data_IF_049938740275
#
_entry.id   IF_049938740275
#
_cell.length_a   1.000
_cell.length_b   1.000
_cell.length_c   1.000
_cell.angle_alpha   90.00
_cell.angle_beta   90.00
_cell.angle_gamma   90.00
#
_symmetry.space_group_name_H-M   'P 1'
#
loop_
_entity.id
_entity.type
_entity.pdbx_description
1 polymer ?
#
# COMPACT_ATOMS: atom_id res chain seq x y z
N UNK A 1 4.26 15.55 3.00
CA UNK A 1 4.48 14.08 3.27
C UNK A 1 2.99 13.42 4.51
N UNK A 2 2.49 12.36 3.99
CA UNK A 2 1.25 11.93 5.09
C UNK A 2 1.75 10.52 5.24
N UNK A 3 1.23 9.59 6.47
CA UNK A 3 1.66 8.80 6.81
C UNK A 3 0.55 8.04 7.63
N UNK A 4 0.12 6.89 7.17
CA UNK A 4 -0.45 6.13 7.91
C UNK A 4 -0.44 4.75 7.86
N UNK A 5 -0.83 3.82 9.14
CA UNK A 5 -1.07 2.53 9.14
C UNK A 5 -2.14 1.57 9.14
N UNK A 6 -2.23 0.52 8.50
CA UNK A 6 -3.48 -0.71 8.19
C UNK A 6 -2.91 -1.66 8.18
N UNK A 7 -3.64 -2.27 8.98
CA UNK A 7 -3.59 -3.92 9.70
C UNK A 7 -4.13 -4.64 8.35
N UNK A 8 -4.19 -5.58 7.73
CA UNK A 8 -3.74 -6.58 6.62
C UNK A 8 -5.12 -7.46 7.13
N UNK A 9 -6.19 -7.42 6.87
CA UNK A 9 -7.61 -8.30 7.33
C UNK A 9 -7.31 -9.72 5.93
N UNK A 10 -6.67 -9.26 4.83
CA UNK A 10 -7.02 -10.38 3.61
C UNK A 10 -6.15 -12.01 4.32
N UNK A 11 -6.75 -12.76 4.25
CA UNK A 11 -6.41 -13.67 4.74
C UNK A 11 -4.80 -14.72 4.25
N UNK A 12 -4.63 -13.93 2.77
CA UNK A 12 -3.60 -14.18 1.99
C UNK A 12 -2.66 -13.31 2.08
N UNK A 13 -3.16 -11.88 2.83
CA UNK A 13 -2.34 -11.12 2.82
C UNK A 13 -2.08 -10.50 1.56
N UNK A 14 -0.65 -9.88 1.40
CA UNK A 14 -0.15 -9.06 -0.11
C UNK A 14 -0.13 -10.13 -0.85
N UNK A 15 -0.45 -10.56 -1.68
CA UNK A 15 -0.60 -11.38 -2.66
C UNK A 15 -0.62 -11.38 -3.91
N UNK A 16 -0.62 -11.74 -5.30
CA UNK A 16 -0.53 -11.22 -6.36
C UNK A 16 -1.71 -10.28 -6.67
N UNK A 17 -2.81 -10.63 -6.77
CA UNK A 17 -4.01 -9.71 -6.64
C UNK A 17 -4.29 -8.85 -6.42
N UNK A 18 -4.54 -8.78 -5.20
CA UNK A 18 -4.48 -7.63 -4.63
C UNK A 18 -2.81 -6.78 -4.58
N UNK A 19 -1.88 -7.33 -4.61
CA UNK A 19 -0.67 -6.57 -5.05
C UNK A 19 -0.64 -5.48 -6.69
N UNK A 20 -1.25 -6.68 -7.30
CA UNK A 20 -1.58 -5.79 -8.64
C UNK A 20 -2.68 -4.85 -8.64
N UNK A 21 -3.85 -4.91 -8.44
CA UNK A 21 -4.62 -3.95 -8.13
C UNK A 21 -3.94 -2.80 -7.28
N UNK A 22 -3.19 -2.75 -5.95
CA UNK A 22 -2.84 -1.82 -5.62
C UNK A 22 -1.77 -0.83 -6.61
N UNK A 23 -0.78 -1.69 -7.03
CA UNK A 23 0.11 -1.03 -8.47
C UNK A 23 -0.94 0.04 -9.26
N UNK A 24 -1.83 -0.48 -9.79
CA UNK A 24 -2.42 0.12 -10.19
C UNK A 24 -3.56 1.39 -9.83
N UNK A 25 -4.02 1.43 -8.79
CA UNK A 25 -4.43 2.13 -7.76
C UNK A 25 -3.18 3.59 -7.40
N UNK A 26 -2.06 3.24 -7.07
CA UNK A 26 -1.06 4.10 -7.25
C UNK A 26 -0.28 4.73 -8.40
N UNK A 27 -0.66 3.53 -9.42
CA UNK A 27 -0.17 4.45 -10.45
C UNK A 27 -1.03 5.70 -11.05
N UNK A 28 -2.52 5.52 -11.18
CA UNK A 28 -3.80 6.39 -11.21
C UNK A 28 -3.49 8.09 -10.23
N UNK A 29 -2.52 7.63 -8.81
CA UNK A 29 -2.45 9.08 -7.93
C UNK A 29 -1.05 9.91 -8.36
N UNK A 30 -1.39 10.97 -8.10
CA UNK A 30 -0.16 11.73 -8.39
C UNK A 30 0.55 12.03 -7.44
N UNK A 31 0.39 11.28 -6.19
CA UNK A 31 1.34 11.11 -5.28
C UNK A 31 2.63 9.91 -5.55
N UNK A 32 3.53 10.09 -4.90
CA UNK A 32 4.80 9.38 -4.66
C UNK A 32 4.06 7.85 -3.54
N UNK A 33 4.53 7.05 -3.33
CA UNK A 33 3.57 5.84 -2.31
C UNK A 33 4.70 5.22 -2.21
N UNK A 34 4.95 4.49 -1.27
CA UNK A 34 5.70 3.46 -0.14
C UNK A 34 4.97 3.18 0.85
N UNK A 35 5.24 1.97 0.66
CA UNK A 35 4.65 1.13 1.30
C UNK A 35 6.00 0.51 2.56
N UNK A 36 5.82 0.33 4.05
CA UNK A 36 6.59 -0.28 4.69
C UNK A 36 6.54 -1.70 5.73
N UNK A 37 6.91 -2.21 5.33
CA UNK A 37 6.88 -3.42 6.52
C UNK A 37 7.86 -3.31 7.48
N UNK A 38 7.74 -3.21 8.63
CA UNK A 38 9.34 -3.30 10.09
C UNK A 38 10.28 -2.61 8.95
N UNK A 39 11.32 -3.40 8.89
CA UNK A 39 12.42 -2.59 8.27
C UNK A 39 12.29 -1.89 6.94
N UNK A 40 11.49 -3.08 6.15
CA UNK A 40 11.66 -2.65 5.13
C UNK A 40 10.89 -1.78 4.30
N UNK A 41 11.25 -0.96 3.29
CA UNK A 41 10.06 0.14 2.36
C UNK A 41 10.53 -0.60 1.09
N UNK A 42 9.36 -0.27 0.46
CA UNK A 42 9.45 -0.23 -1.03
C UNK A 42 8.27 0.69 -1.60
N UNK A 43 8.19 0.73 -2.94
CA UNK A 43 7.45 1.61 -3.93
C UNK A 43 6.76 1.14 -4.04
N UNK A 44 5.03 1.55 -3.86
CA UNK A 44 3.77 1.10 -3.95
C UNK A 44 3.59 0.65 -5.49
N UNK A 45 4.11 1.01 -6.34
CA UNK A 45 3.81 1.15 -7.61
C UNK A 45 5.20 -0.12 -7.78
N UNK A 46 5.79 -0.80 -7.06
CA UNK A 46 6.98 -1.82 -7.12
C UNK A 46 6.10 -3.49 -7.12
N UNK A 47 5.11 -4.14 -8.37
CA UNK A 47 4.49 -5.29 -8.03
C UNK A 47 5.76 -6.24 -7.14
N UNK A 48 7.13 -6.53 -7.65
CA UNK A 48 7.49 -7.59 -7.11
C UNK A 48 7.99 -7.34 -5.73
N UNK A 49 8.26 -6.15 -5.66
CA UNK A 49 8.70 -5.62 -4.35
C UNK A 49 7.66 -5.39 -3.18
N UNK A 50 6.76 -5.41 -3.41
CA UNK A 50 5.15 -5.74 -2.69
C UNK A 50 5.41 -7.09 -2.04
N UNK A 51 5.06 -7.61 -3.19
CA UNK A 51 4.90 -9.25 -3.03
C UNK A 51 6.10 -9.98 -2.08
N UNK A 52 7.69 -9.11 -2.51
CA UNK A 52 8.60 -9.61 -1.80
C UNK A 52 8.76 -9.27 0.00
N UNK A 53 7.75 -8.15 0.36
CA UNK A 53 7.72 -8.06 1.75
C UNK A 53 7.48 -8.77 2.89
N UNK A 54 6.46 -9.78 2.06
CA UNK A 54 5.78 -11.23 3.15
C UNK A 54 4.77 -10.67 3.60
N UNK A 55 3.74 -9.48 3.66
CA UNK A 55 3.03 -9.47 4.47
C UNK A 55 1.81 -10.32 4.64
N UNK A 56 1.54 -10.78 5.87
CA UNK A 56 0.56 -11.04 5.74
C UNK A 56 -0.55 -10.91 6.49
N UNK A 57 -1.70 -11.93 6.52
CA UNK A 57 -3.03 -11.52 7.64
C UNK A 57 -2.51 -11.13 9.20
N UNK A 58 -2.89 -10.18 9.54
CA UNK A 58 -2.57 -9.83 10.81
C UNK A 58 -1.29 -8.56 11.11
N UNK A 59 -0.91 -8.94 9.43
CA UNK A 59 0.68 -7.88 10.00
C UNK A 59 -0.05 -6.30 9.65
N UNK A 60 0.49 -5.14 10.06
CA UNK A 60 0.41 -3.97 9.71
C UNK A 60 1.29 -3.39 8.87
N UNK A 61 1.22 -2.70 8.20
CA UNK A 61 2.21 -1.95 6.79
C UNK A 61 1.68 -0.45 7.44
N UNK A 62 2.43 0.33 6.76
CA UNK A 62 2.48 1.82 7.24
C UNK A 62 2.99 2.24 5.57
N UNK A 63 2.05 3.15 5.02
CA UNK A 63 2.07 3.75 3.89
C UNK A 63 2.64 5.40 3.66
N UNK A 64 3.25 5.64 2.83
CA UNK A 64 3.46 7.10 2.99
C UNK A 64 3.56 7.54 1.95
N UNK A 65 2.75 8.69 2.04
CA UNK A 65 2.17 9.61 0.52
C UNK A 65 3.13 10.70 0.27
N UNK A 66 3.92 11.25 -0.90
CA UNK A 66 4.61 12.45 -0.73
C UNK A 66 4.46 13.26 -2.28
N UNK A 67 4.15 14.17 -1.91
CA UNK A 67 3.93 15.00 -3.55
C UNK A 67 2.36 14.93 -3.58
N UNK A 68 1.86 16.31 -4.68
CA UNK A 68 0.73 15.95 -5.31
C UNK A 68 -0.52 16.04 -4.30
N UNK A 69 -1.70 15.90 -4.91
CA UNK A 69 -2.48 16.00 -3.43
C UNK A 69 -2.54 14.98 -2.43
N UNK A 70 -1.97 14.54 -1.28
CA UNK A 70 -1.57 14.06 -0.67
C UNK A 70 -2.83 13.88 0.05
N UNK A 71 -3.85 14.26 0.30
CA UNK A 71 -4.62 14.15 1.07
C UNK A 71 -5.99 13.30 0.57
N UNK A 72 -5.90 13.75 -0.41
CA UNK A 72 -6.81 12.63 -1.66
C UNK A 72 -6.13 11.35 -1.72
N UNK A 73 -5.04 11.47 -1.76
CA UNK A 73 -4.82 9.91 -2.14
C UNK A 73 -4.47 8.89 -1.15
N UNK A 74 -4.05 9.97 0.38
CA UNK A 74 -4.05 8.81 1.34
C UNK A 74 -5.50 8.35 1.48
N UNK A 75 -6.65 9.73 1.27
CA UNK A 75 -8.36 9.15 1.96
C UNK A 75 -8.29 7.67 0.21
N UNK A 76 -7.80 7.82 -0.68
CA UNK A 76 -8.11 6.89 -1.71
C UNK A 76 -7.55 5.95 -1.55
N UNK A 77 -5.79 5.20 -1.10
CA UNK A 77 -5.59 4.53 -0.23
C UNK A 77 -6.00 3.85 0.55
N UNK A 78 -6.22 4.61 1.41
CA UNK A 78 -7.06 3.61 2.69
C UNK A 78 -8.79 3.63 2.56
N UNK A 79 -9.04 3.93 1.38
CA UNK A 79 -10.41 3.26 0.86
C UNK A 79 -10.21 1.66 0.52
N UNK A 80 -9.22 1.66 -0.97
CA UNK A 80 -8.47 1.05 -1.35
C UNK A 80 -8.30 -0.39 -0.22
N UNK A 81 -7.01 0.05 0.51
CA UNK A 81 -7.22 -1.11 1.43
C UNK A 81 -8.23 -1.83 2.08
N UNK A 82 -9.00 -1.07 2.99
CA UNK A 82 -10.44 -1.75 3.30
C UNK A 82 -11.35 -2.39 2.66
N UNK A 83 -11.44 -1.92 1.28
CA UNK A 83 -12.08 -2.84 0.32
C UNK A 83 -11.29 -4.46 -0.48
N UNK A 84 -9.67 -4.16 -0.42
CA UNK A 84 -9.27 -5.25 -0.97
C UNK A 84 -8.31 -6.03 -0.08
N UNK A 85 -8.16 -4.97 1.28
CA UNK A 85 -6.60 -5.77 1.67
C UNK A 85 -7.60 -6.03 3.10
#
# INVERSE_FOLDING_TARGET
MRTFEYTIKDKLGIHARPAGLLVNAVRALDSEVTVTKGAKTVGGAKLVALMGLGVKCGDTITVTVSGGDERASENALKEFLEKNL
#
